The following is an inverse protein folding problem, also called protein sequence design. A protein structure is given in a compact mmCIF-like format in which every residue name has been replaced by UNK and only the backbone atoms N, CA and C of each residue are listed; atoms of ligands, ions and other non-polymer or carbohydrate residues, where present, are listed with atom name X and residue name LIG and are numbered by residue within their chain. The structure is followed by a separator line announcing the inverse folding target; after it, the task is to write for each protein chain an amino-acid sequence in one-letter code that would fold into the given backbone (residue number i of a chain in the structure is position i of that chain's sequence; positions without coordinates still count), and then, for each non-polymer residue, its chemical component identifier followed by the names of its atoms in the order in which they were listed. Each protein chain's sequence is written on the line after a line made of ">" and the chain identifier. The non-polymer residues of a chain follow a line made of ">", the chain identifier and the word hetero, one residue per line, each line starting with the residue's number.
data_IF_459621297142
#
_entry.id   IF_459621297142
#
_cell.length_a   1.000
_cell.length_b   1.000
_cell.length_c   1.000
_cell.angle_alpha   90.00
_cell.angle_beta   90.00
_cell.angle_gamma   90.00
#
_symmetry.space_group_name_H-M   'P 1'
#
loop_
_entity.id
_entity.type
_entity.pdbx_description
1 polymer ?
#
# COMPACT_ATOMS: atom_id res chain seq x y z
N UNK A 1 18.68 -14.08 -9.57
CA UNK A 1 18.33 -12.41 -10.18
C UNK A 1 17.20 -12.48 -10.25
N UNK A 2 16.80 -11.69 -8.72
CA UNK A 2 15.57 -11.46 -8.03
C UNK A 2 15.43 -9.89 -7.25
N UNK A 3 17.04 -9.41 -7.59
CA UNK A 3 16.95 -8.10 -6.65
C UNK A 3 16.22 -7.18 -7.57
N UNK A 4 16.76 -7.22 -9.10
CA UNK A 4 15.98 -5.81 -9.64
C UNK A 4 14.73 -5.86 -10.09
N UNK A 5 13.78 -6.85 -9.98
CA UNK A 5 12.68 -6.97 -9.97
C UNK A 5 11.39 -6.29 -8.73
N UNK A 6 12.72 -6.22 -7.49
CA UNK A 6 11.64 -5.70 -6.13
C UNK A 6 12.01 -4.24 -6.21
N UNK A 7 13.42 -3.63 -6.84
CA UNK A 7 13.64 -2.36 -6.60
C UNK A 7 13.24 -1.54 -7.47
N UNK A 8 12.80 -2.20 -8.70
CA UNK A 8 11.96 -1.14 -9.89
C UNK A 8 10.71 -1.28 -9.55
N UNK A 9 9.93 -2.36 -8.76
CA UNK A 9 8.26 -1.93 -8.50
C UNK A 9 8.99 -1.12 -6.96
N UNK A 10 10.31 -1.33 -5.72
CA UNK A 10 9.86 0.06 -5.23
C UNK A 10 10.10 1.29 -5.86
N UNK A 11 10.98 1.21 -6.83
CA UNK A 11 10.86 2.56 -7.35
C UNK A 11 9.54 3.41 -7.84
N UNK A 12 8.48 2.39 -8.34
CA UNK A 12 7.61 2.76 -9.07
C UNK A 12 6.18 2.68 -7.84
N UNK A 13 6.29 2.38 -6.91
CA UNK A 13 5.55 2.48 -6.10
C UNK A 13 6.04 3.89 -5.22
N UNK A 14 7.56 3.95 -4.54
CA UNK A 14 8.06 5.38 -4.19
C UNK A 14 8.11 6.89 -4.72
N UNK A 15 7.12 6.46 -6.26
CA UNK A 15 6.39 7.59 -7.33
C UNK A 15 4.81 7.78 -7.27
N UNK A 16 4.51 6.77 -6.54
CA UNK A 16 2.64 6.94 -5.65
C UNK A 16 2.77 7.78 -5.09
N UNK A 17 2.06 9.07 -5.01
CA UNK A 17 1.41 9.88 -4.25
C UNK A 17 0.83 8.77 -2.81
N UNK A 18 1.24 10.21 -1.87
CA UNK A 18 0.52 9.15 -0.36
C UNK A 18 -0.65 8.78 -0.42
N UNK A 19 -1.70 9.66 -1.39
CA UNK A 19 -2.93 10.14 -1.16
C UNK A 19 -3.63 8.49 -2.21
N UNK A 20 -2.71 8.01 -3.13
CA UNK A 20 -2.80 6.86 -4.45
C UNK A 20 -2.80 5.83 -3.70
N UNK A 21 -1.51 5.60 -2.80
CA UNK A 21 -0.97 4.08 -1.94
C UNK A 21 -2.07 3.94 -0.91
N UNK A 22 -2.94 5.14 -0.10
CA UNK A 22 -4.17 5.02 0.82
C UNK A 22 -5.11 4.32 0.43
N UNK A 23 -5.16 4.97 -0.93
CA UNK A 23 -6.74 4.17 -2.13
C UNK A 23 -6.26 2.68 -2.60
N UNK A 24 -5.01 2.46 -3.29
CA UNK A 24 -4.70 1.21 -3.26
C UNK A 24 -4.48 0.51 -1.70
N UNK A 25 -4.50 0.18 -0.59
CA UNK A 25 -4.34 0.13 0.47
C UNK A 25 -5.85 -0.16 1.00
N UNK A 26 -6.96 0.40 0.74
CA UNK A 26 -8.33 0.52 0.67
C UNK A 26 -8.61 -0.28 -0.47
N UNK A 27 -8.33 0.00 -1.07
CA UNK A 27 -8.75 -1.47 -2.31
C UNK A 27 -8.85 -2.68 -2.13
N UNK A 28 -7.08 -3.14 -1.68
CA UNK A 28 -6.90 -4.40 -1.27
C UNK A 28 -7.80 -4.97 0.04
N UNK A 29 -8.14 -3.97 0.83
CA UNK A 29 -8.49 -4.44 2.07
C UNK A 29 -9.93 -4.72 1.50
N UNK A 30 -10.83 -3.73 0.87
CA UNK A 30 -12.29 -4.31 0.36
C UNK A 30 -11.98 -5.13 -0.48
N UNK A 31 -11.32 -5.68 -1.51
CA UNK A 31 -11.38 -6.16 -2.51
C UNK A 31 -10.98 -7.97 -2.20
N UNK A 32 -10.14 -8.09 -1.56
CA UNK A 32 -8.84 -9.31 -1.09
C UNK A 32 -8.88 -8.90 0.52
N UNK A 33 -9.58 -8.69 1.68
CA UNK A 33 -9.00 -8.83 3.01
C UNK A 33 -7.53 -9.75 3.45
N UNK A 34 -7.85 -11.14 3.04
CA UNK A 34 -6.62 -12.26 2.74
C UNK A 34 -5.25 -11.56 2.35
N UNK A 35 -5.24 -10.91 1.63
CA UNK A 35 -4.32 -10.12 0.91
C UNK A 35 -3.78 -9.30 1.75
N UNK A 36 -4.85 -8.35 2.17
CA UNK A 36 -4.35 -7.74 3.14
C UNK A 36 -3.54 -7.84 4.51
N UNK A 37 -4.00 -8.97 5.01
CA UNK A 37 -3.93 -9.37 6.21
C UNK A 37 -2.02 -9.95 6.10
N UNK A 38 -1.83 -10.19 5.05
CA UNK A 38 -0.41 -11.24 4.31
C UNK A 38 0.62 -9.64 4.40
N UNK A 39 -0.07 -8.55 3.56
CA UNK A 39 0.93 -7.19 3.37
C UNK A 39 1.24 -6.25 4.50
N UNK A 40 2.38 -6.20 4.87
CA UNK A 40 2.74 -5.12 6.28
C UNK A 40 1.99 -6.32 7.38
N UNK A 41 2.16 -7.19 6.98
CA UNK A 41 2.03 -8.10 8.39
C UNK A 41 2.69 -7.57 9.46
N UNK A 42 2.56 -6.65 10.83
CA UNK A 42 3.78 -6.87 12.03
C UNK A 42 3.85 -7.93 12.61
N UNK A 43 5.05 -7.92 13.47
CA UNK A 43 5.70 -8.64 14.12
C UNK A 43 4.78 -9.39 15.32
N UNK A 44 4.65 -10.06 15.78
CA UNK A 44 3.82 -10.84 17.02
C UNK A 44 3.64 -9.72 18.21
N UNK A 45 2.21 -9.52 18.23
CA UNK A 45 2.49 -8.30 19.11
C UNK A 45 2.60 -6.57 19.11
N UNK A 46 2.76 -6.80 17.84
CA UNK A 46 3.79 -5.48 17.22
C UNK A 46 2.35 -4.82 16.52
N UNK A 47 2.29 -3.63 16.94
CA UNK A 47 0.72 -2.52 16.56
C UNK A 47 1.87 -1.32 15.57
N UNK A 48 1.40 -0.40 15.11
CA UNK A 48 1.39 0.83 14.11
C UNK A 48 1.18 1.93 14.91
N UNK A 49 1.88 2.67 14.24
CA UNK A 49 1.07 4.79 14.97
C UNK A 49 1.94 5.15 15.74
N UNK A 50 2.94 4.57 16.31
CA UNK A 50 4.08 5.56 17.13
C UNK A 50 5.21 6.13 16.54
N UNK A 51 5.66 7.06 16.69
CA UNK A 51 6.61 7.63 16.38
C UNK A 51 8.08 7.60 16.57
N UNK A 52 7.73 7.76 17.99
CA UNK A 52 9.36 7.49 19.27
C UNK A 52 9.44 6.10 19.14
N UNK A 53 8.91 4.89 18.55
CA UNK A 53 9.26 3.66 18.73
C UNK A 53 9.88 2.95 17.41
N UNK A 54 10.66 2.19 17.56
CA UNK A 54 11.59 1.48 16.27
C UNK A 54 10.73 0.76 15.83
N UNK A 55 10.05 0.58 14.27
CA UNK A 55 9.48 -0.20 13.97
C UNK A 55 8.33 0.19 14.29
N UNK A 56 7.53 1.36 14.53
CA UNK A 56 6.64 1.60 14.89
C UNK A 56 5.84 2.10 13.44
N UNK A 57 6.27 2.63 12.77
CA UNK A 57 6.26 3.35 11.12
C UNK A 57 6.60 2.62 10.51
N UNK A 58 7.13 1.54 10.52
CA UNK A 58 8.04 0.42 9.05
C UNK A 58 6.65 -0.63 8.79
N UNK A 59 6.66 -0.35 7.29
CA UNK A 59 5.92 -1.53 7.24
C UNK A 59 6.42 -2.98 7.18
N UNK A 60 5.95 -4.10 7.70
CA UNK A 60 6.04 -5.47 8.39
C UNK A 60 6.94 -5.59 9.75
N UNK A 61 7.19 -4.31 10.54
CA UNK A 61 7.76 -4.34 11.70
C UNK A 61 7.20 -4.34 13.14
N UNK A 62 6.51 -3.01 12.73
CA UNK A 62 5.40 -2.09 13.92
C UNK A 62 6.18 -2.37 15.31
N UNK A 63 5.48 -1.83 16.34
CA UNK A 63 6.80 -1.60 17.65
C UNK A 63 5.43 -2.47 19.06
N UNK A 64 6.40 -2.66 19.67
CA UNK A 64 5.30 -3.14 21.22
C UNK A 64 4.20 -2.34 22.18
N UNK A 65 4.28 -1.05 21.29
CA UNK A 65 4.17 0.28 21.27
C UNK A 65 3.04 0.66 20.10
N UNK A 66 1.92 1.10 20.06
CA UNK A 66 1.03 1.81 18.65
C UNK A 66 -0.14 3.00 19.60
N UNK A 67 -0.08 3.42 18.08
CA UNK A 67 -1.08 4.56 18.59
C UNK A 67 -2.35 4.06 19.38
N UNK A 68 -2.96 5.13 20.03
CA UNK A 68 -4.39 4.63 20.57
C UNK A 68 -5.19 4.21 19.25
N UNK A 69 -6.17 3.34 20.13
CA UNK A 69 -7.03 2.23 19.38
C UNK A 69 -5.94 1.26 18.21
N UNK A 70 -4.98 1.57 18.02
CA UNK A 70 -4.20 0.07 17.22
C UNK A 70 -4.41 -1.21 18.05
N UNK A 71 -4.55 -1.89 16.73
CA UNK A 71 -4.72 -3.53 17.27
C UNK A 71 -3.52 -3.95 17.03
N UNK A 72 -3.14 -5.18 17.66
CA UNK A 72 -1.95 -6.18 17.62
C UNK A 72 -1.76 -6.91 16.16
N UNK A 73 -0.90 -7.15 16.07
CA UNK A 73 -0.74 -7.89 14.67
C UNK A 73 -1.05 -6.97 13.89
N UNK A 74 -1.12 -5.97 13.29
CA UNK A 74 -1.49 -5.20 11.87
C UNK A 74 -1.00 -4.98 11.09
N UNK A 75 -1.75 -5.52 9.99
CA UNK A 75 -1.60 -5.51 8.40
C UNK A 75 -1.50 -4.41 7.49
N UNK A 76 -1.51 -4.46 6.28
CA UNK A 76 -1.99 -3.29 5.54
C UNK A 76 -3.00 -2.49 5.76
N UNK A 77 -4.33 -2.74 6.54
CA UNK A 77 -5.21 -1.60 6.94
C UNK A 77 -4.53 -1.22 8.41
N UNK A 78 -4.16 -1.36 8.84
CA UNK A 78 -3.28 -0.80 10.03
C UNK A 78 -2.52 0.11 10.05
N UNK A 79 -1.16 -0.15 8.90
CA UNK A 79 -0.25 0.86 8.39
C UNK A 79 -1.12 1.46 7.33
N UNK A 80 -1.67 1.36 6.37
CA UNK A 80 -2.81 2.49 5.88
C UNK A 80 -3.56 3.63 7.20
N UNK A 81 -4.38 2.90 8.04
CA UNK A 81 -5.28 3.84 8.95
C UNK A 81 -3.90 4.61 9.65
N UNK A 82 -2.59 4.08 10.10
CA UNK A 82 -1.65 4.43 11.30
C UNK A 82 -0.71 5.37 10.88
N UNK A 83 -0.29 4.97 9.95
CA UNK A 83 1.06 5.17 9.23
C UNK A 83 1.07 5.97 7.70
N UNK A 84 -0.34 5.67 6.97
CA UNK A 84 -0.41 6.69 5.81
C UNK A 84 -1.58 7.33 5.63
N UNK A 85 -2.34 7.20 6.64
CA UNK A 85 -3.37 8.25 6.69
C UNK A 85 -2.70 9.60 7.56
N UNK A 86 -2.09 9.45 8.57
CA UNK A 86 -1.68 10.64 9.13
C UNK A 86 -0.60 11.33 8.72
N UNK A 87 -1.15 13.22 9.12
CA UNK A 87 0.17 14.22 9.39
C UNK A 87 -0.04 14.44 7.72
N UNK A 88 -0.69 13.83 6.90
CA UNK A 88 -0.84 14.56 5.53
C UNK A 88 0.17 13.51 4.82
N UNK A 89 0.18 12.34 5.11
CA UNK A 89 1.19 11.40 4.46
C UNK A 89 2.06 11.26 4.35
N UNK A 90 2.90 12.17 5.27
CA UNK A 90 4.24 12.02 5.36
C UNK A 90 5.65 11.10 5.94
N UNK A 91 4.68 9.89 6.30
CA UNK A 91 5.47 8.60 6.55
C UNK A 91 5.59 8.01 5.01
N UNK A 92 4.91 8.32 3.88
CA UNK A 92 5.11 8.09 2.85
C UNK A 92 6.09 8.51 1.72
N UNK A 93 6.77 8.15 0.76
CA UNK A 93 7.59 6.79 1.02
C UNK A 93 8.80 6.36 1.80
N UNK A 94 9.14 7.49 1.96
CA UNK A 94 10.20 7.61 3.00
C UNK A 94 9.84 7.77 5.02
N UNK A 95 9.91 7.16 5.81
CA UNK A 95 9.87 7.62 7.22
C UNK A 95 10.09 8.87 7.72
N UNK A 96 9.08 9.41 8.32
CA UNK A 96 9.60 10.78 9.10
C UNK A 96 9.50 10.69 10.71
N UNK A 97 9.24 9.88 11.35
CA UNK A 97 9.41 9.38 12.71
C UNK A 97 10.61 9.82 13.24
N UNK A 98 10.86 10.05 14.70
CA UNK A 98 12.35 10.58 15.25
C UNK A 98 12.53 8.72 15.14
N UNK A 99 12.73 7.71 15.37
CA UNK A 99 13.03 6.55 15.48
C UNK A 99 13.17 6.00 13.75
N UNK A 100 12.29 5.58 13.34
CA UNK A 100 12.39 5.01 11.91
C UNK A 100 12.61 5.94 10.88
N UNK A 101 13.23 7.27 10.94
CA UNK A 101 14.08 8.31 10.27
C UNK A 101 14.53 7.30 8.91
N UNK A 102 14.19 8.13 7.53
CA UNK A 102 14.66 7.72 7.02
C UNK A 102 14.52 6.06 5.70
N UNK A 103 13.36 5.57 6.71
CA UNK A 103 13.49 3.86 6.51
C UNK A 103 12.39 4.17 5.14
N UNK A 104 12.70 3.73 4.18
CA UNK A 104 12.15 3.41 3.11
C UNK A 104 10.76 2.53 3.01
N UNK A 105 9.14 2.80 2.99
CA UNK A 105 8.11 2.14 2.99
C UNK A 105 8.31 1.45 1.75
N UNK A 106 8.18 2.37 0.89
CA UNK A 106 7.97 1.64 -0.80
C UNK A 106 8.84 0.51 -0.70
N UNK A 107 10.21 0.10 -0.18
CA UNK A 107 11.11 -0.60 -0.52
C UNK A 107 9.95 -2.10 0.61
N UNK A 108 10.19 -1.65 1.51
CA UNK A 108 9.51 -2.46 2.57
C UNK A 108 8.17 -3.57 1.82
N UNK A 109 7.27 -2.03 1.21
CA UNK A 109 5.46 -2.62 0.47
C UNK A 109 6.16 -3.50 -0.57
N UNK A 110 7.24 -3.07 -1.63
CA UNK A 110 7.32 -3.82 -2.72
C UNK A 110 8.47 -5.18 -1.80
N UNK A 111 8.81 -5.34 -1.20
CA UNK A 111 9.49 -7.13 -0.39
C UNK A 111 8.75 -7.74 -0.45
N UNK A 112 7.17 -7.21 0.12
CA UNK A 112 6.00 -7.78 0.46
C UNK A 112 4.90 -8.32 -0.20
N UNK A 113 5.41 -7.45 -1.39
CA UNK A 113 4.41 -8.14 -2.89
C UNK A 113 4.99 -8.65 -3.52
N UNK A 114 6.01 -8.93 -3.25
CA UNK A 114 6.98 -10.03 -4.15
C UNK A 114 7.22 -11.14 -3.30
N UNK A 115 6.59 -11.29 -2.05
CA UNK A 115 6.61 -12.84 -1.48
C UNK A 115 5.30 -13.27 -1.66
N UNK A 116 4.16 -12.66 -2.24
CA UNK A 116 2.94 -12.96 -2.26
C UNK A 116 3.05 -14.20 -3.49
N UNK A 117 1.93 -15.09 -3.31
CA UNK A 117 1.91 -16.05 -4.57
C UNK A 117 1.26 -15.84 -6.23
N UNK A 118 1.94 -16.21 -7.55
CA UNK A 118 1.48 -15.49 -8.57
C UNK A 118 -0.04 -15.23 -8.70
N UNK A 119 -0.37 -15.68 -8.07
CA UNK A 119 -2.32 -15.24 -8.42
C UNK A 119 -2.24 -14.16 -7.50
N UNK A 120 -2.26 -13.76 -5.94
CA UNK A 120 -2.02 -12.65 -5.49
C UNK A 120 -1.58 -11.47 -6.25
N UNK A 121 0.02 -11.46 -6.66
CA UNK A 121 0.27 -11.06 -7.54
C UNK A 121 -0.16 -10.03 -8.86
N UNK A 122 -0.90 -11.07 -9.18
CA UNK A 122 -1.91 -10.19 -10.15
C UNK A 122 -2.87 -9.77 -9.71
N UNK A 123 -3.71 -10.12 -9.09
CA UNK A 123 -4.69 -9.07 -8.22
C UNK A 123 -4.14 -8.26 -7.95
N UNK A 124 -3.16 -7.88 -7.13
CA UNK A 124 -2.72 -7.05 -6.93
C UNK A 124 -1.98 -5.87 -7.64
N UNK A 125 -1.67 -6.27 -8.67
CA UNK A 125 -1.03 -5.62 -9.95
C UNK A 125 -2.21 -4.95 -10.35
N UNK A 126 -3.00 -5.60 -10.62
CA UNK A 126 -4.35 -5.17 -11.19
C UNK A 126 -5.00 -4.17 -10.82
N UNK A 127 -5.22 -4.19 -8.51
CA UNK A 127 -5.71 -2.92 -8.09
C UNK A 127 -4.61 -1.64 -8.04
N UNK A 128 -3.58 -1.62 -7.88
CA UNK A 128 -2.31 -0.63 -8.20
C UNK A 128 -2.72 0.08 -9.33
N UNK A 129 -2.26 -0.73 -10.39
CA UNK A 129 -3.03 -0.11 -12.11
C UNK A 129 -4.46 0.42 -11.47
N UNK A 130 -5.34 0.12 -11.34
CA UNK A 130 -6.96 0.59 -11.25
C UNK A 130 -6.65 1.75 -10.39
N UNK A 131 -5.54 2.07 -9.73
CA UNK A 131 -6.24 3.04 -8.45
C UNK A 131 -4.59 3.97 -8.98
N UNK A 132 -3.71 4.20 -10.00
CA UNK A 132 -2.70 4.93 -10.28
C UNK A 132 -3.23 5.39 -11.52
N UNK A 133 -3.62 4.73 -12.71
CA UNK A 133 -4.45 4.52 -13.78
C UNK A 133 -5.66 5.30 -13.79
N UNK A 134 -6.55 5.47 -12.89
CA UNK A 134 -8.05 5.56 -12.46
C UNK A 134 -8.53 7.10 -12.50
N UNK A 135 -8.12 7.91 -13.02
CA UNK A 135 -8.53 9.60 -12.83
C UNK A 135 -9.25 9.67 -13.76
N UNK A 136 -9.49 9.06 -14.98
CA UNK A 136 -10.40 9.35 -16.32
C UNK A 136 -10.98 7.62 -16.87
N UNK A 137 -12.04 7.23 -16.08
CA UNK A 137 -12.92 6.06 -16.59
C UNK A 137 -13.99 6.71 -17.99
N UNK A 138 -13.23 7.55 -19.32
CA UNK A 138 -14.05 8.06 -19.98
C UNK A 138 -15.20 6.95 -20.04
N UNK A 139 -16.42 7.41 -19.68
CA UNK A 139 -17.52 6.52 -19.66
C UNK A 139 -17.65 6.35 -21.49
N UNK A 140 -17.24 4.74 -22.01
CA UNK A 140 -17.90 4.26 -23.20
C UNK A 140 -19.04 5.06 -23.12
N UNK A 141 -19.52 6.22 -23.55
CA UNK A 141 -20.72 6.27 -24.43
C UNK A 141 -20.83 6.10 -26.11
N UNK A 142 -21.40 4.72 -25.54
CA UNK A 142 -22.36 4.04 -26.72
C UNK A 142 -23.25 4.95 -27.50
N UNK A 143 -22.55 5.29 -28.64
CA UNK A 143 -23.34 6.38 -29.84
C UNK A 143 -23.74 5.65 -30.66
N UNK A 144 -25.07 4.88 -30.73
CA UNK A 144 -25.62 4.10 -31.51
C UNK A 144 -25.40 3.98 -33.05
N UNK A 145 -25.30 2.94 -34.02
CA UNK A 145 -25.45 3.01 -35.02
C UNK A 145 -26.66 3.95 -35.86
N UNK A 146 -25.95 5.24 -36.80
CA UNK A 146 -27.13 5.29 -37.54
C UNK A 146 -25.92 4.49 -39.36
N UNK A 147 -26.66 3.72 -39.70
CA UNK A 147 -26.39 2.97 -41.10
C UNK A 147 -27.22 4.61 -41.73
N UNK A 148 -26.12 5.00 -42.95
CA UNK A 148 -27.15 5.37 -43.91
C UNK A 148 -26.56 5.10 -45.08
N UNK A 149 -27.39 4.01 -45.62
CA UNK A 149 -26.64 3.67 -47.25
C UNK A 149 -26.76 5.12 -48.12
N UNK A 150 -25.55 5.07 -48.79
CA UNK A 150 -25.93 5.52 -50.73
C UNK A 150 -24.95 4.74 -51.23
#
# INVERSE_FOLDING_TARGET
>A
VVTGQTDNLAAALAKTSGKDIVQFAKAVEIAHSTIGNKVCKAGSSKKYGKESETGGLTCGVGSSTGADGAVANGALKEFRRFVLEVDGNKHWPITRGSTDKDVNNAEKVAGELTKLTPEEKTIVAGLLAKTIEGGEVVEIRAVSSTSVMV
#
